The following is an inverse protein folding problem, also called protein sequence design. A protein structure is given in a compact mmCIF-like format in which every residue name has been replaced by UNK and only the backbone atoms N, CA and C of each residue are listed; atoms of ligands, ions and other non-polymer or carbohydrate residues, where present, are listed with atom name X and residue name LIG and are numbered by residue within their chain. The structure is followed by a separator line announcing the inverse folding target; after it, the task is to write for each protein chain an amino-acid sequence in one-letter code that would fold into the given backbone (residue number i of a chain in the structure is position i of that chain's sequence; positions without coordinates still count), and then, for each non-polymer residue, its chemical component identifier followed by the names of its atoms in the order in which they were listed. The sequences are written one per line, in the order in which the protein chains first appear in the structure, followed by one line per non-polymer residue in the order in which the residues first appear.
data_IF_375524833649
#
_entry.id   IF_375524833649
#
_cell.length_a   1.000
_cell.length_b   1.000
_cell.length_c   1.000
_cell.angle_alpha   90.00
_cell.angle_beta   90.00
_cell.angle_gamma   90.00
#
_symmetry.space_group_name_H-M   'P 1'
#
loop_
_entity.id
_entity.type
_entity.pdbx_description
1 polymer ?
#
# COMPACT_ATOMS: atom_id res chain seq x y z
N UNK A 1 -3.97 -8.14 -14.74
CA UNK A 1 -3.95 -6.60 -14.10
C UNK A 1 -2.70 -7.28 -13.87
N UNK A 2 -1.99 -5.56 -14.04
CA UNK A 2 -0.27 -5.74 -13.17
C UNK A 2 -0.29 -5.76 -11.78
N UNK A 3 0.23 -5.88 -11.08
CA UNK A 3 0.61 -5.83 -9.56
C UNK A 3 1.39 -4.60 -9.27
N UNK A 4 1.02 -3.48 -8.70
CA UNK A 4 2.02 -2.55 -8.79
C UNK A 4 2.37 -2.06 -6.79
N UNK A 5 3.41 -2.02 -6.70
CA UNK A 5 3.74 -1.53 -5.48
C UNK A 5 2.87 -0.39 -5.36
N UNK A 6 2.20 -0.44 -4.54
CA UNK A 6 1.28 1.05 -3.58
C UNK A 6 2.53 2.48 -3.02
N UNK A 7 3.87 1.70 -2.87
CA UNK A 7 5.00 2.93 -2.42
C UNK A 7 6.11 3.21 -3.28
N UNK A 8 6.42 2.57 -4.24
CA UNK A 8 8.01 2.37 -4.87
C UNK A 8 7.17 2.29 -6.38
N UNK A 9 6.12 1.85 -6.49
CA UNK A 9 5.82 2.13 -8.12
C UNK A 9 6.06 0.73 -8.61
N UNK A 10 7.22 0.14 -8.12
CA UNK A 10 7.60 -1.36 -8.88
C UNK A 10 7.02 -2.24 -9.36
N UNK A 11 6.41 -2.99 -10.32
CA UNK A 11 5.92 -3.95 -10.64
C UNK A 11 6.78 -5.50 -10.11
N UNK A 12 5.12 -6.12 -9.15
CA UNK A 12 5.64 -7.03 -8.15
C UNK A 12 5.29 -8.34 -9.99
N UNK A 13 6.19 -9.23 -9.47
CA UNK A 13 5.94 -10.36 -10.83
C UNK A 13 5.18 -11.41 -10.22
N UNK A 14 4.98 -12.25 -11.42
CA UNK A 14 3.96 -13.63 -11.16
C UNK A 14 4.38 -14.40 -10.29
N UNK A 15 3.73 -15.33 -9.20
CA UNK A 15 5.03 -16.02 -8.47
C UNK A 15 5.53 -15.55 -6.74
N UNK A 16 5.72 -13.85 -7.01
CA UNK A 16 6.31 -13.01 -5.89
C UNK A 16 5.57 -12.88 -4.93
N UNK A 17 6.27 -13.32 -3.88
CA UNK A 17 4.92 -12.39 -2.54
C UNK A 17 5.30 -11.39 -2.44
N UNK A 18 4.09 -10.45 -2.26
CA UNK A 18 3.85 -8.93 -1.52
C UNK A 18 3.08 -9.01 -0.44
N UNK A 19 2.88 -7.95 0.10
CA UNK A 19 1.97 -7.56 1.36
C UNK A 19 0.82 -6.92 1.34
N UNK A 20 -0.27 -6.93 1.40
CA UNK A 20 -1.50 -6.29 1.32
C UNK A 20 -1.88 -5.33 2.47
N UNK A 21 -1.99 -4.41 2.60
CA UNK A 21 -3.10 -3.56 3.51
C UNK A 21 -4.60 -4.11 3.74
N UNK A 22 -4.83 -4.87 4.84
CA UNK A 22 -6.54 -5.80 4.77
C UNK A 22 -7.11 -4.30 5.48
N UNK A 23 -6.22 -3.27 6.37
CA UNK A 23 -7.37 -2.47 6.75
C UNK A 23 -6.48 -0.70 6.86
N UNK A 24 -6.94 -0.36 5.51
CA UNK A 24 -6.79 1.34 4.71
C UNK A 24 -8.11 1.49 5.53
N UNK A 25 -8.33 2.13 6.39
CA UNK A 25 -9.66 2.76 6.95
C UNK A 25 -10.00 4.21 6.19
N UNK A 26 -8.72 4.58 5.54
CA UNK A 26 -8.74 5.99 5.02
C UNK A 26 -9.56 5.66 3.01
N UNK A 27 -8.94 4.41 2.97
CA UNK A 27 -9.44 4.13 1.28
C UNK A 27 -11.30 3.68 1.64
N UNK A 28 -10.99 2.57 2.69
CA UNK A 28 -12.78 2.16 2.64
C UNK A 28 -14.00 3.12 2.88
N UNK A 29 -13.50 4.17 3.58
CA UNK A 29 -14.06 5.15 4.22
C UNK A 29 -14.55 6.30 2.75
N UNK A 30 -13.06 6.55 2.15
CA UNK A 30 -13.18 7.82 1.28
C UNK A 30 -12.71 7.84 -0.38
N UNK A 31 -12.18 6.93 -0.29
CA UNK A 31 -11.94 6.11 -2.08
C UNK A 31 -12.44 5.00 -1.66
N UNK A 32 -13.69 5.36 -3.14
CA UNK A 32 -14.99 3.92 -3.77
C UNK A 32 -14.01 3.17 -4.66
N UNK A 33 -12.14 2.96 -4.26
CA UNK A 33 -11.65 2.27 -5.51
C UNK A 33 -11.05 1.09 -5.08
N UNK A 34 -11.57 0.31 -5.93
CA UNK A 34 -10.71 -1.43 -5.58
C UNK A 34 -9.33 -1.21 -5.81
N UNK A 35 -8.51 -0.37 -5.82
CA UNK A 35 -6.81 -0.36 -5.65
C UNK A 35 -6.85 -1.21 -4.71
N UNK A 36 -6.01 -2.46 -5.19
CA UNK A 36 -4.88 -3.15 -4.29
C UNK A 36 -3.70 -2.55 -3.93
N UNK A 37 -4.05 -1.99 -2.91
CA UNK A 37 -3.16 -1.73 -1.57
C UNK A 37 -2.30 -2.76 -1.24
N UNK A 38 -1.14 -2.76 -2.51
CA UNK A 38 -0.21 -3.99 -2.33
C UNK A 38 1.67 -3.49 -2.12
N UNK A 39 1.95 -4.03 -1.24
CA UNK A 39 3.29 -3.83 -1.29
C UNK A 39 4.48 -4.71 -1.54
N UNK A 40 5.39 -4.86 -2.26
CA UNK A 40 6.76 -4.99 -2.78
C UNK A 40 7.37 -6.00 -1.50
N UNK A 41 7.32 -4.98 -0.18
CA UNK A 41 8.46 -5.00 0.66
C UNK A 41 7.71 -4.44 2.18
N UNK A 42 8.07 -5.39 3.43
CA UNK A 42 7.96 -4.77 4.15
C UNK A 42 7.88 -3.16 4.81
N UNK A 43 9.14 -2.68 4.51
CA UNK A 43 9.68 -1.47 4.00
C UNK A 43 9.26 -0.31 3.60
N UNK A 44 8.75 -0.89 2.54
CA UNK A 44 7.26 0.10 1.56
C UNK A 44 6.14 0.16 2.11
N UNK A 45 5.74 -0.71 3.00
CA UNK A 45 4.22 -0.91 3.62
C UNK A 45 4.85 0.41 4.76
N UNK A 46 5.53 0.07 5.31
CA UNK A 46 6.23 1.37 6.65
C UNK A 46 5.98 2.65 6.22
N UNK A 47 6.88 2.81 5.10
CA UNK A 47 7.27 4.13 4.36
C UNK A 47 5.97 4.60 4.44
N UNK A 48 4.80 4.16 3.47
CA UNK A 48 3.85 4.67 2.97
C UNK A 48 2.72 4.55 3.93
N UNK A 49 2.39 4.39 5.08
CA UNK A 49 1.61 4.42 6.22
C UNK A 49 2.08 4.68 7.67
N UNK A 50 3.10 5.88 7.79
CA UNK A 50 3.86 6.33 8.79
C UNK A 50 3.10 7.68 9.17
N UNK A 51 2.49 7.69 10.06
CA UNK A 51 2.11 9.07 10.82
C UNK A 51 3.12 10.07 11.49
N UNK A 52 3.63 11.27 11.33
CA UNK A 52 3.95 12.04 11.75
C UNK A 52 3.11 13.01 12.90
N UNK A 53 3.57 13.33 14.07
CA UNK A 53 3.22 14.10 15.03
C UNK A 53 3.43 15.26 14.90
N UNK A 54 2.44 16.97 14.30
CA UNK A 54 2.51 17.63 14.14
C UNK A 54 1.51 18.84 15.16
N UNK A 55 2.97 19.13 16.21
CA UNK A 55 2.34 20.44 17.11
C UNK A 55 1.62 21.06 16.70
N UNK A 56 0.45 21.92 17.22
CA UNK A 56 -0.09 22.75 16.71
C UNK A 56 -0.53 24.63 17.71
#
# INVERSE_FOLDING_TARGET
MEKICACCGMVIEEGESYFKCLENFLLVKFFDSEEDNIFCSKECFCEQLFLEEIDS
#
